data_IF_076042489311
#
_entry.id   IF_076042489311
#
_cell.length_a   1.000
_cell.length_b   1.000
_cell.length_c   1.000
_cell.angle_alpha   90.00
_cell.angle_beta   90.00
_cell.angle_gamma   90.00
#
_symmetry.space_group_name_H-M   'P 1'
#
loop_
_entity.id
_entity.type
_entity.pdbx_description
1 polymer ?
#
# COMPACT_ATOMS: atom_id res chain seq x y z
N UNK A 1 14.67 35.10 -22.80
CA UNK A 1 14.76 36.16 -21.92
C UNK A 1 14.97 35.95 -20.69
N UNK A 2 15.96 36.31 -20.19
CA UNK A 2 16.44 36.70 -18.89
C UNK A 2 17.72 36.07 -18.29
N UNK A 3 18.90 35.59 -19.81
CA UNK A 3 19.97 35.14 -19.46
C UNK A 3 21.01 36.28 -18.21
N UNK A 4 20.89 37.69 -19.17
CA UNK A 4 21.31 38.77 -19.20
C UNK A 4 21.76 39.65 -17.36
N UNK A 5 20.18 39.57 -17.58
CA UNK A 5 20.21 39.79 -15.65
C UNK A 5 21.15 38.82 -14.41
N UNK A 6 20.95 37.43 -14.87
CA UNK A 6 21.80 36.37 -14.21
C UNK A 6 22.83 36.53 -14.20
N UNK A 7 23.31 36.50 -15.30
CA UNK A 7 25.04 37.25 -15.90
C UNK A 7 25.51 38.26 -15.34
N UNK A 8 25.09 39.10 -15.59
CA UNK A 8 25.07 40.40 -14.75
C UNK A 8 25.55 40.22 -12.74
N UNK A 9 24.48 39.79 -12.49
CA UNK A 9 24.68 39.30 -10.76
C UNK A 9 25.67 38.54 -10.49
N UNK A 10 26.23 37.53 -11.28
CA UNK A 10 26.78 36.67 -10.99
C UNK A 10 27.98 36.73 -11.61
N UNK A 11 28.45 38.08 -12.74
CA UNK A 11 29.78 38.48 -12.78
C UNK A 11 30.17 39.33 -11.82
N UNK A 12 29.37 40.69 -10.94
CA UNK A 12 29.48 41.14 -10.01
C UNK A 12 29.73 40.51 -9.20
N UNK A 13 29.22 38.98 -9.12
CA UNK A 13 29.38 38.43 -7.28
C UNK A 13 31.24 38.16 -7.74
N UNK A 14 31.23 37.54 -8.85
CA UNK A 14 32.27 36.69 -9.11
C UNK A 14 33.65 38.09 -9.11
N UNK A 15 33.35 39.01 -9.87
CA UNK A 15 34.31 40.04 -9.31
C UNK A 15 34.41 40.44 -7.72
N UNK A 16 33.50 40.65 -7.24
CA UNK A 16 33.68 40.44 -5.51
C UNK A 16 34.82 39.82 -5.10
N UNK A 17 33.95 38.28 -5.09
CA UNK A 17 35.04 37.18 -4.78
C UNK A 17 36.51 37.88 -5.35
N UNK A 18 36.88 37.42 -6.55
CA UNK A 18 37.96 37.86 -7.32
C UNK A 18 38.61 39.10 -6.89
N UNK A 19 38.23 40.26 -5.76
CA UNK A 19 38.49 41.28 -5.63
C UNK A 19 39.25 40.90 -4.47
N UNK A 20 38.18 40.14 -3.32
CA UNK A 20 38.99 39.53 -2.13
C UNK A 20 39.57 38.76 -1.95
N UNK A 21 39.54 38.15 -2.96
CA UNK A 21 40.67 36.69 -3.11
C UNK A 21 42.34 36.89 -3.39
N UNK A 22 42.88 36.11 -3.10
CA UNK A 22 44.41 35.99 -3.02
C UNK A 22 44.18 35.06 -3.63
N UNK A 23 45.44 35.10 -5.21
CA UNK A 23 45.40 33.93 -6.05
C UNK A 23 46.64 33.23 -5.43
N UNK A 24 46.37 31.79 -5.26
CA UNK A 24 47.38 30.72 -5.02
C UNK A 24 48.28 30.47 -6.13
N UNK A 25 49.60 31.36 -6.23
CA UNK A 25 50.32 30.83 -7.45
C UNK A 25 49.91 31.01 -8.76
N UNK A 26 50.87 30.55 -9.63
CA UNK A 26 50.77 30.76 -11.27
C UNK A 26 50.09 29.43 -11.39
N UNK A 27 49.56 28.57 -11.13
CA UNK A 27 48.44 27.46 -11.64
C UNK A 27 47.07 28.15 -11.50
N UNK A 28 46.95 28.30 -10.39
CA UNK A 28 45.21 28.63 -10.01
C UNK A 28 45.16 30.32 -10.83
N UNK A 29 45.90 31.40 -11.22
CA UNK A 29 46.02 32.44 -12.12
C UNK A 29 45.91 32.24 -13.56
N UNK A 30 46.67 31.36 -13.94
CA UNK A 30 46.73 30.55 -15.45
C UNK A 30 44.98 29.59 -15.33
N UNK A 31 44.73 29.09 -14.57
CA UNK A 31 43.18 28.00 -14.66
C UNK A 31 41.83 29.14 -15.05
N UNK A 32 42.02 30.43 -13.97
CA UNK A 32 41.19 31.53 -14.08
C UNK A 32 40.92 32.46 -15.41
N UNK A 33 42.53 32.79 -15.62
CA UNK A 33 42.30 33.63 -16.93
C UNK A 33 42.10 32.79 -17.78
N UNK A 34 42.39 31.49 -18.38
CA UNK A 34 42.34 30.31 -19.32
C UNK A 34 40.69 30.12 -19.26
N UNK A 35 39.65 30.21 -18.43
CA UNK A 35 38.59 30.23 -18.17
C UNK A 35 38.21 31.25 -19.05
N UNK A 36 38.06 32.45 -18.29
CA UNK A 36 37.43 34.00 -18.69
C UNK A 36 37.67 33.96 -20.00
N UNK A 37 39.19 33.56 -20.87
CA UNK A 37 39.57 33.39 -22.13
C UNK A 37 38.86 32.91 -23.11
N UNK A 38 38.66 31.79 -22.64
CA UNK A 38 37.57 30.66 -23.06
C UNK A 38 36.12 30.63 -23.65
N UNK A 39 35.51 31.46 -22.28
CA UNK A 39 34.07 31.84 -22.26
C UNK A 39 34.33 33.50 -23.16
N UNK A 40 35.31 34.39 -23.59
CA UNK A 40 35.22 35.54 -24.19
C UNK A 40 35.45 34.82 -25.72
N UNK A 41 36.04 34.13 -25.90
CA UNK A 41 36.25 33.07 -26.94
C UNK A 41 34.85 33.12 -27.93
N UNK A 42 33.69 32.08 -26.86
CA UNK A 42 32.58 31.52 -27.52
C UNK A 42 31.43 32.72 -27.26
N UNK A 43 31.84 33.60 -26.33
CA UNK A 43 30.46 34.58 -26.36
C UNK A 43 30.86 36.29 -26.84
N UNK A 44 32.02 36.11 -26.94
CA UNK A 44 32.58 37.69 -27.55
C UNK A 44 32.33 38.60 -28.30
N UNK A 45 31.17 37.97 -29.13
CA UNK A 45 30.39 38.58 -30.05
C UNK A 45 28.88 39.94 -29.73
N UNK A 46 28.89 39.46 -28.37
CA UNK A 46 27.89 40.47 -27.69
C UNK A 46 28.66 41.32 -26.70
N UNK A 47 28.22 42.71 -27.08
CA UNK A 47 28.99 43.45 -26.29
C UNK A 47 28.60 43.68 -24.61
N UNK A 48 27.18 42.97 -24.55
CA UNK A 48 26.85 43.23 -22.82
C UNK A 48 27.77 42.14 -22.35
N UNK A 49 27.73 40.45 -22.81
CA UNK A 49 28.39 39.84 -22.59
C UNK A 49 30.07 40.25 -22.28
N UNK A 50 31.05 40.46 -22.91
CA UNK A 50 32.03 40.96 -22.79
C UNK A 50 32.02 41.97 -21.91
N UNK A 51 31.17 43.29 -21.86
CA UNK A 51 31.41 43.87 -20.81
C UNK A 51 31.46 43.69 -19.62
N UNK A 52 30.71 42.22 -19.09
CA UNK A 52 31.30 41.75 -18.11
C UNK A 52 32.20 40.60 -17.81
N UNK A 53 32.54 40.13 -18.92
CA UNK A 53 34.14 39.50 -18.72
C UNK A 53 35.21 40.20 -18.97
N UNK A 54 35.24 41.20 -19.95
CA UNK A 54 36.40 41.97 -19.24
C UNK A 54 36.88 42.42 -17.91
N UNK A 55 35.87 43.10 -17.67
CA UNK A 55 36.10 43.32 -16.07
C UNK A 55 36.75 42.24 -15.42
N UNK A 56 36.88 41.44 -15.01
CA UNK A 56 36.52 39.91 -14.72
C UNK A 56 38.30 39.64 -15.01
N UNK A 57 38.37 39.73 -16.42
CA UNK A 57 39.94 39.33 -17.59
C UNK A 57 40.58 40.92 -16.77
N UNK A 58 40.66 42.13 -16.66
CA UNK A 58 41.50 43.22 -16.12
C UNK A 58 41.83 42.62 -15.00
N UNK A 59 40.58 42.64 -13.81
CA UNK A 59 40.92 41.97 -12.53
C UNK A 59 42.14 41.08 -12.40
N UNK A 60 41.95 39.80 -13.14
CA UNK A 60 42.94 39.00 -13.40
C UNK A 60 44.01 39.22 -13.79
N UNK A 61 44.38 39.84 -14.83
CA UNK A 61 45.61 39.85 -15.67
C UNK A 61 45.92 41.18 -14.31
N UNK A 62 45.59 42.37 -13.70
CA UNK A 62 46.34 43.05 -12.97
C UNK A 62 46.87 42.61 -11.39
N UNK A 63 46.06 41.15 -11.16
CA UNK A 63 46.24 40.56 -9.90
C UNK A 63 47.58 39.68 -10.00
N UNK A 64 47.45 38.93 -11.46
CA UNK A 64 48.63 37.97 -12.02
C UNK A 64 49.74 38.22 -12.86
N UNK A 65 49.70 39.62 -12.50
CA UNK A 65 50.99 40.80 -13.19
C UNK A 65 52.06 40.04 -13.31
N UNK A 66 52.44 40.02 -11.70
CA UNK A 66 53.68 39.16 -11.42
C UNK A 66 53.87 38.14 -11.11
N UNK A 67 52.86 37.25 -11.06
CA UNK A 67 52.99 35.34 -11.03
C UNK A 67 53.09 34.58 -12.04
N UNK A 68 52.65 35.88 -13.47
CA UNK A 68 52.83 34.86 -14.47
C UNK A 68 54.41 35.77 -15.07
N UNK A 69 54.70 36.30 -14.64
CA UNK A 69 55.54 36.85 -15.10
C UNK A 69 55.28 37.91 -16.45
N UNK A 70 53.99 38.40 -16.50
CA UNK A 70 53.64 39.48 -17.92
C UNK A 70 54.34 40.34 -18.50
N UNK A 71 55.70 40.93 -17.35
CA UNK A 71 56.55 41.73 -18.06
C UNK A 71 57.48 40.89 -18.98
N UNK A 72 57.79 39.69 -18.54
CA UNK A 72 58.65 39.68 -19.48
C UNK A 72 57.88 38.62 -21.09
N UNK A 73 56.46 38.36 -20.66
CA UNK A 73 55.93 37.42 -21.82
C UNK A 73 54.64 37.76 -22.78
N UNK A 74 54.75 39.39 -22.23
CA UNK A 74 53.53 40.00 -22.85
C UNK A 74 53.74 41.63 -22.87
N UNK A 75 54.30 42.17 -23.49
CA UNK A 75 55.23 43.28 -23.45
C UNK A 75 54.05 44.15 -23.68
N UNK A 76 53.56 44.35 -24.12
CA UNK A 76 52.23 45.14 -25.37
C UNK A 76 51.41 44.99 -24.43
N UNK A 77 50.74 44.64 -23.20
CA UNK A 77 49.52 44.25 -22.33
C UNK A 77 48.57 45.86 -22.09
N UNK A 78 47.39 46.47 -22.85
CA UNK A 78 47.01 47.47 -22.17
C UNK A 78 47.15 48.01 -20.51
N UNK A 79 47.86 48.99 -20.38
CA UNK A 79 47.64 48.67 -18.73
C UNK A 79 46.82 49.85 -18.21
N UNK A 80 45.90 50.67 -19.39
CA UNK A 80 44.81 51.83 -18.98
C UNK A 80 44.29 51.17 -18.05
N UNK A 81 43.41 52.28 -17.65
CA UNK A 81 42.37 52.04 -16.74
C UNK A 81 41.38 51.80 -17.32
N UNK A 82 39.81 51.69 -16.80
CA UNK A 82 39.21 50.64 -18.15
C UNK A 82 37.85 52.12 -18.46
N UNK A 83 38.81 52.75 -19.86
CA UNK A 83 38.05 53.39 -20.17
C UNK A 83 37.03 52.94 -21.37
N UNK A 84 36.56 53.12 -22.36
CA UNK A 84 35.82 52.98 -23.35
C UNK A 84 36.40 52.25 -24.10
N UNK A 85 37.63 53.14 -24.86
CA UNK A 85 38.92 52.69 -25.37
C UNK A 85 39.88 51.18 -25.12
N UNK A 86 39.85 51.54 -23.89
CA UNK A 86 40.19 50.19 -23.32
C UNK A 86 40.04 48.85 -23.90
N UNK A 87 38.60 48.99 -23.52
CA UNK A 87 37.93 47.70 -23.85
C UNK A 87 37.83 47.39 -25.52
N UNK A 88 37.99 48.38 -26.17
CA UNK A 88 37.82 48.22 -27.60
C UNK A 88 39.61 47.43 -27.67
N UNK A 89 40.23 47.91 -27.31
CA UNK A 89 41.57 47.67 -27.36
C UNK A 89 42.05 46.64 -26.94
N UNK A 90 41.70 46.15 -26.24
CA UNK A 90 41.47 44.72 -25.01
C UNK A 90 41.22 44.06 -26.26
N UNK A 91 40.36 44.57 -26.76
CA UNK A 91 39.63 43.43 -27.82
C UNK A 91 40.28 43.09 -29.07
N UNK A 92 41.09 44.17 -29.84
CA UNK A 92 41.66 43.66 -30.44
C UNK A 92 42.89 43.36 -29.91
N UNK A 93 43.44 43.25 -28.91
CA UNK A 93 44.56 42.60 -28.45
C UNK A 93 44.63 41.08 -27.89
N UNK A 94 43.32 40.88 -27.75
CA UNK A 94 42.97 39.50 -27.20
C UNK A 94 42.96 38.35 -29.09
N UNK A 95 42.67 38.96 -29.77
CA UNK A 95 43.25 38.34 -31.38
C UNK A 95 44.60 38.32 -32.01
N UNK A 96 45.56 39.28 -31.14
CA UNK A 96 47.09 39.63 -31.46
C UNK A 96 48.01 37.28 -31.08
N UNK A 97 48.44 37.60 -32.14
CA UNK A 97 49.97 36.30 -31.96
C UNK A 97 50.01 36.57 -30.56
N UNK A 98 50.47 37.30 -29.94
CA UNK A 98 50.94 37.71 -28.64
C UNK A 98 50.20 37.57 -27.70
N UNK A 99 49.07 37.78 -27.87
CA UNK A 99 48.26 36.90 -26.65
C UNK A 99 48.11 36.12 -26.68
N UNK A 100 47.58 35.05 -27.76
CA UNK A 100 47.40 33.67 -28.50
C UNK A 100 48.44 32.54 -27.95
N UNK A 101 50.00 33.23 -28.03
CA UNK A 101 50.87 32.20 -27.50
C UNK A 101 51.07 32.50 -26.30
N UNK A 102 50.98 33.56 -25.33
CA UNK A 102 50.96 33.79 -23.87
C UNK A 102 49.81 32.61 -23.31
N UNK A 103 48.80 32.64 -24.14
CA UNK A 103 47.43 31.59 -23.62
C UNK A 103 47.76 30.28 -23.69
N UNK A 104 48.40 29.57 -25.07
CA UNK A 104 48.49 28.44 -25.22
C UNK A 104 50.14 28.10 -24.80
N UNK A 105 51.18 28.78 -24.71
CA UNK A 105 52.57 28.23 -24.07
C UNK A 105 52.56 28.77 -22.68
N UNK A 106 51.76 29.04 -21.74
CA UNK A 106 52.22 29.44 -20.08
C UNK A 106 50.85 29.38 -19.65
N UNK A 107 49.45 29.64 -20.29
CA UNK A 107 48.36 29.27 -19.15
C UNK A 107 47.92 28.22 -19.20
N UNK A 108 47.97 27.55 -20.68
CA UNK A 108 47.44 26.33 -21.20
C UNK A 108 48.03 25.30 -19.97
N UNK A 109 49.04 24.82 -20.17
CA UNK A 109 49.84 23.97 -18.94
C UNK A 109 49.74 23.94 -17.80
N UNK A 110 50.13 25.05 -17.26
CA UNK A 110 49.33 25.54 -15.51
C UNK A 110 47.92 25.52 -15.28
N UNK A 111 47.34 25.41 -16.63
CA UNK A 111 45.68 25.41 -16.13
C UNK A 111 45.32 23.93 -15.67
N UNK A 112 46.13 23.06 -16.73
CA UNK A 112 46.29 21.83 -16.77
C UNK A 112 46.40 20.73 -15.47
N UNK A 113 47.68 21.56 -15.12
CA UNK A 113 48.36 20.78 -13.85
C UNK A 113 47.09 20.87 -12.82
N UNK A 114 46.81 22.68 -12.55
CA UNK A 114 46.01 23.07 -11.31
C UNK A 114 44.71 22.13 -11.91
N UNK A 115 43.63 21.68 -13.12
CA UNK A 115 42.83 20.92 -13.35
C UNK A 115 42.88 19.41 -11.95
N UNK A 116 43.86 19.21 -13.20
CA UNK A 116 44.61 17.80 -12.11
C UNK A 116 44.83 17.51 -10.81
N UNK A 117 45.35 18.53 -10.47
CA UNK A 117 45.74 18.24 -8.93
C UNK A 117 44.84 18.73 -8.04
N UNK A 118 43.51 19.55 -8.75
CA UNK A 118 42.85 19.96 -7.48
C UNK A 118 41.11 19.66 -8.07
N UNK A 119 41.08 19.99 -9.49
CA UNK A 119 39.41 20.13 -9.80
C UNK A 119 39.50 18.39 -9.87
N UNK A 120 40.08 17.30 -10.87
CA UNK A 120 39.99 16.00 -10.97
C UNK A 120 39.96 15.19 -9.59
N UNK A 121 40.69 15.32 -8.47
CA UNK A 121 40.40 14.53 -7.59
C UNK A 121 39.17 15.39 -5.95
N UNK A 122 38.82 17.21 -6.46
CA UNK A 122 37.38 17.14 -5.92
C UNK A 122 36.37 16.22 -6.55
N UNK A 123 36.02 16.43 -7.63
CA UNK A 123 34.94 15.98 -8.70
C UNK A 123 34.82 14.46 -7.94
N UNK A 124 36.16 13.75 -8.25
CA UNK A 124 35.98 12.40 -8.04
C UNK A 124 35.42 11.83 -6.59
N UNK A 125 36.12 12.76 -5.26
CA UNK A 125 35.89 12.63 -4.35
C UNK A 125 34.06 13.04 -4.16
N UNK A 126 33.34 13.63 -4.73
CA UNK A 126 32.46 14.84 -5.02
C UNK A 126 31.27 13.43 -5.22
N UNK A 127 31.72 12.82 -6.14
CA UNK A 127 31.41 11.58 -7.10
C UNK A 127 30.94 10.43 -5.83
N UNK A 128 32.28 9.92 -4.95
CA UNK A 128 32.24 9.20 -4.60
C UNK A 128 30.87 9.17 -3.12
N UNK A 129 31.43 10.97 -2.76
CA UNK A 129 30.41 11.26 -1.58
C UNK A 129 28.67 10.71 -1.79
N UNK A 130 28.41 11.56 -3.19
CA UNK A 130 27.27 11.21 -4.13
C UNK A 130 26.41 9.62 -3.44
N UNK A 131 27.66 8.66 -3.92
CA UNK A 131 27.29 7.39 -4.10
C UNK A 131 27.29 7.08 -2.92
N UNK A 132 28.15 7.29 -2.03
CA UNK A 132 27.44 6.70 -0.77
C UNK A 132 26.84 7.09 -0.01
N UNK A 133 25.81 8.54 0.07
CA UNK A 133 24.76 9.08 0.23
C UNK A 133 23.77 8.20 -0.31
N UNK A 134 23.66 7.93 -1.57
CA UNK A 134 22.85 7.33 -2.21
C UNK A 134 22.17 5.51 -1.98
N UNK A 135 23.78 5.05 -1.39
CA UNK A 135 23.83 4.01 -0.96
C UNK A 135 23.44 3.72 0.83
N UNK A 136 23.44 5.00 1.56
CA UNK A 136 22.93 4.99 2.69
C UNK A 136 21.80 5.05 2.89
N UNK A 137 21.11 6.25 1.51
CA UNK A 137 19.39 6.26 2.01
C UNK A 137 19.05 5.30 1.30
N UNK A 138 19.38 4.32 -0.03
CA UNK A 138 18.47 3.19 -0.06
C UNK A 138 18.60 1.98 0.76
N UNK A 139 19.87 1.64 1.50
CA UNK A 139 19.92 0.85 2.78
C UNK A 139 18.90 0.84 3.64
N UNK A 140 18.99 2.54 4.29
CA UNK A 140 17.57 2.68 5.04
C UNK A 140 16.27 2.71 4.81
N UNK A 141 16.08 2.97 3.69
CA UNK A 141 14.60 2.37 2.99
C UNK A 141 14.40 1.23 2.97
N UNK A 142 14.98 0.23 2.67
CA UNK A 142 15.01 -1.42 2.82
C UNK A 142 15.10 -1.80 3.88
N UNK A 143 15.99 -1.55 4.89
CA UNK A 143 15.91 -1.47 6.37
C UNK A 143 14.51 -1.38 6.87
N UNK A 144 13.79 -0.44 6.26
CA UNK A 144 13.06 0.59 6.91
C UNK A 144 11.50 -0.66 6.26
N UNK A 145 11.53 -0.98 4.79
CA UNK A 145 10.38 -2.03 4.68
C UNK A 145 10.39 -3.23 5.02
N UNK A 146 11.57 -3.75 5.07
CA UNK A 146 12.12 -5.00 6.15
C UNK A 146 11.33 -4.90 6.99
N UNK A 147 11.39 -4.16 7.95
CA UNK A 147 11.22 -4.17 9.40
C UNK A 147 9.46 -3.96 9.26
N UNK A 148 9.07 -3.30 8.40
CA UNK A 148 7.54 -3.16 7.98
C UNK A 148 6.49 -4.67 7.75
N UNK A 149 7.34 -5.25 6.99
CA UNK A 149 7.39 -6.44 6.76
C UNK A 149 7.05 -7.51 8.06
N UNK A 150 8.45 -7.81 8.52
CA UNK A 150 8.77 -8.73 9.79
C UNK A 150 7.35 -7.83 10.86
N UNK A 151 7.08 -6.89 11.10
CA UNK A 151 6.05 -6.29 12.30
C UNK A 151 5.05 -6.75 11.62
N UNK A 152 4.37 -6.49 10.62
CA UNK A 152 3.26 -6.87 10.03
C UNK A 152 2.70 -8.29 9.73
N UNK A 153 3.97 -9.39 9.86
CA UNK A 153 3.88 -10.74 10.00
C UNK A 153 4.03 -11.09 11.87
N UNK A 154 4.92 -10.68 12.25
CA UNK A 154 4.19 -10.72 13.91
C UNK A 154 3.19 -9.77 14.43
N UNK A 155 2.19 -9.13 13.87
CA UNK A 155 0.99 -8.60 14.11
C UNK A 155 -0.03 -9.56 13.50
N UNK A 156 -0.21 -10.34 12.52
CA UNK A 156 -0.70 -11.24 12.35
C UNK A 156 -0.35 -12.20 12.91
N UNK A 157 0.59 -12.56 13.24
CA UNK A 157 0.73 -14.02 14.11
C UNK A 157 -0.12 -14.56 15.21
N UNK A 158 1.09 -13.03 15.76
CA UNK A 158 0.89 -12.89 17.42
C UNK A 158 -0.66 -12.31 18.04
N UNK A 159 -1.14 -11.60 17.37
CA UNK A 159 -2.52 -10.91 17.49
C UNK A 159 -3.96 -11.05 16.87
N UNK A 160 -3.38 -11.17 15.34
CA UNK A 160 -4.69 -11.35 14.69
C UNK A 160 -5.24 -12.92 14.65
N UNK A 161 -4.03 -13.72 14.47
CA UNK A 161 -4.76 -15.49 14.22
C UNK A 161 -4.61 -15.81 15.68
N UNK A 162 -4.35 -15.22 16.89
CA UNK A 162 -5.37 -15.90 17.81
C UNK A 162 -6.53 -15.30 18.15
N UNK A 163 -6.30 -14.16 17.61
CA UNK A 163 -7.98 -13.58 18.16
C UNK A 163 -8.84 -14.02 16.94
N UNK A 164 -8.47 -14.51 15.63
CA UNK A 164 -9.61 -15.58 15.11
C UNK A 164 -9.48 -16.68 15.88
N UNK A 165 -8.90 -17.22 16.04
CA UNK A 165 -8.55 -18.97 17.09
C UNK A 165 -9.52 -19.17 18.17
N UNK A 166 -9.71 -17.76 18.92
CA UNK A 166 -10.26 -17.77 20.04
C UNK A 166 -11.46 -17.16 19.74
N UNK A 167 -12.02 -16.32 18.69
CA UNK A 167 -13.20 -16.07 17.97
C UNK A 167 -14.31 -17.07 17.31
N UNK A 168 -13.30 -18.07 16.51
CA UNK A 168 -13.49 -19.54 16.37
C UNK A 168 -14.49 -20.08 17.48
N UNK A 169 -13.43 -20.63 18.73
CA UNK A 169 -13.75 -21.41 19.79
C UNK A 169 -14.99 -20.46 20.55
N UNK A 170 -15.04 -19.35 20.72
CA UNK A 170 -15.82 -19.11 21.21
C UNK A 170 -17.40 -19.18 20.45
N UNK A 171 -17.23 -19.16 18.88
CA UNK A 171 -18.60 -19.22 18.47
C UNK A 171 -19.40 -20.60 18.51
N UNK A 172 -18.25 -20.84 18.46
CA UNK A 172 -18.07 -22.63 18.25
C UNK A 172 -18.93 -22.93 20.14
N UNK A 173 -18.22 -22.81 20.92
CA UNK A 173 -18.90 -22.90 22.12
C UNK A 173 -20.33 -22.09 22.42
N UNK A 174 -20.95 -20.93 22.29
CA UNK A 174 -22.18 -20.10 22.33
C UNK A 174 -23.26 -20.81 21.17
N UNK A 175 -22.63 -21.73 19.99
CA UNK A 175 -23.83 -22.43 19.04
C UNK A 175 -24.18 -23.47 19.67
N UNK A 176 -23.15 -24.09 20.43
CA UNK A 176 -23.47 -25.48 21.02
C UNK A 176 -24.21 -25.32 22.48
N UNK A 177 -24.24 -24.39 23.25
CA UNK A 177 -24.91 -23.92 23.95
C UNK A 177 -26.21 -23.80 23.69
N UNK A 178 -26.55 -22.75 22.44
CA UNK A 178 -27.77 -22.35 22.12
C UNK A 178 -28.54 -23.87 21.85
N UNK A 179 -27.50 -24.60 21.07
CA UNK A 179 -28.36 -26.10 20.47
C UNK A 179 -28.37 -26.97 21.51
N UNK A 180 -28.02 -27.04 22.54
CA UNK A 180 -28.57 -27.29 23.48
C UNK A 180 -29.64 -27.15 24.33
N UNK A 181 -29.22 -25.82 24.66
CA UNK A 181 -30.75 -25.42 25.00
C UNK A 181 -32.15 -25.51 24.43
N UNK A 182 -31.90 -25.85 22.98
CA UNK A 182 -33.35 -25.91 22.44
C UNK A 182 -33.39 -27.10 22.27
N UNK A 183 -32.41 -28.12 22.45
CA UNK A 183 -32.64 -29.62 22.23
C UNK A 183 -33.14 -29.47 24.19
N UNK A 184 -33.32 -29.11 24.92
CA UNK A 184 -33.56 -29.36 26.21
C UNK A 184 -35.05 -28.72 26.49
N UNK A 185 -35.66 -27.58 25.87
CA UNK A 185 -36.49 -26.88 25.07
C UNK A 185 -37.43 -28.04 25.00
N UNK A 186 -36.99 -28.59 23.33
CA UNK A 186 -37.86 -29.59 23.13
C UNK A 186 -38.19 -30.71 23.60
N UNK A 187 -37.40 -31.55 24.30
CA UNK A 187 -37.47 -32.36 25.19
C UNK A 187 -38.19 -32.52 25.88
N UNK A 188 -38.79 -30.96 27.29
CA UNK A 188 -39.79 -31.04 27.99
C UNK A 188 -41.15 -30.54 27.17
N UNK A 189 -40.78 -29.82 26.26
CA UNK A 189 -41.99 -30.11 25.18
C UNK A 189 -43.16 -31.39 24.40
N UNK A 190 -42.01 -31.99 23.91
CA UNK A 190 -42.14 -33.28 23.98
C UNK A 190 -43.03 -34.34 25.24
N UNK A 191 -41.92 -34.49 26.45
CA UNK A 191 -42.63 -34.79 27.50
C UNK A 191 -43.54 -34.39 28.50
N UNK A 192 -43.93 -33.10 27.71
CA UNK A 192 -45.17 -32.20 28.59
C UNK A 192 -46.31 -32.74 27.63
N UNK A 193 -46.26 -32.45 26.68
CA UNK A 193 -47.18 -33.57 25.51
C UNK A 193 -47.35 -34.44 25.60
N UNK A 194 -46.22 -35.82 25.72
CA UNK A 194 -46.88 -37.25 25.75
C UNK A 194 -47.58 -36.82 27.67
N UNK A 195 -47.35 -36.39 28.95
CA UNK A 195 -47.62 -36.37 29.84
C UNK A 195 -49.34 -35.94 29.74
N UNK A 196 -49.44 -34.66 29.14
CA UNK A 196 -51.05 -34.46 28.29
C UNK A 196 -51.89 -35.58 27.73
N UNK A 197 -50.94 -35.98 26.62
CA UNK A 197 -51.80 -37.23 25.90
C UNK A 197 -52.10 -38.65 26.90
N UNK A 198 -51.28 -38.47 27.72
CA UNK A 198 -51.63 -39.84 28.62
C UNK A 198 -52.94 -39.29 29.62
N UNK A 199 -53.11 -38.04 29.71
CA UNK A 199 -54.42 -37.63 30.93
C UNK A 199 -55.78 -37.60 29.84
N UNK A 200 -55.31 -37.06 28.82
CA UNK A 200 -56.80 -36.81 27.84
C UNK A 200 -57.56 -37.88 26.80
N UNK A 201 -56.45 -39.18 26.95
CA UNK A 201 -56.90 -40.35 25.61
C UNK A 201 -58.02 -40.93 26.79
N UNK A 202 -58.70 -41.28 25.63
CA UNK A 202 -59.27 -42.39 26.15
C UNK A 202 -59.71 -43.50 27.28
N UNK A 203 -58.90 -43.83 27.59
CA UNK A 203 -58.41 -44.17 29.27
C UNK A 203 -57.64 -43.53 29.77
N UNK A 204 -57.75 -42.10 30.15
CA UNK A 204 -56.52 -41.37 30.65
C UNK A 204 -57.96 -40.51 31.51
N UNK A 205 -57.32 -40.08 32.96
CA UNK A 205 -58.36 -39.14 33.92
C UNK A 205 -59.45 -38.10 33.67
N UNK A 206 -58.88 -37.35 32.47
CA UNK A 206 -59.29 -35.83 31.85
C UNK A 206 -60.01 -36.42 30.41
N UNK A 207 -60.34 -38.02 30.36
CA UNK A 207 -60.52 -38.11 28.74
C UNK A 207 -61.87 -36.98 28.29
N UNK A 208 -61.56 -36.29 27.22
CA UNK A 208 -63.07 -35.57 26.68
C UNK A 208 -63.06 -36.11 25.27
N UNK A 209 -64.44 -36.62 25.16
CA UNK A 209 -64.72 -37.08 23.26
C UNK A 209 -64.23 -35.92 22.28
N UNK A 210 -63.10 -36.12 21.73
CA UNK A 210 -62.23 -35.19 20.90
C UNK A 210 -63.13 -36.01 19.38
N UNK A 211 -63.11 -35.05 18.44
CA UNK A 211 -63.93 -35.45 17.12
C UNK A 211 -62.52 -35.95 16.38
N UNK A 212 -61.09 -35.61 16.81
CA UNK A 212 -60.20 -35.75 15.91
C UNK A 212 -59.68 -36.54 15.80
N UNK A 213 -59.49 -37.35 14.38
CA UNK A 213 -58.89 -38.30 14.35
C UNK A 213 -57.60 -38.92 14.52
N UNK A 214 -56.81 -39.89 14.90
CA UNK A 214 -55.95 -40.42 15.20
C UNK A 214 -55.40 -40.88 13.99
N UNK A 215 -54.33 -40.43 13.93
CA UNK A 215 -52.98 -40.84 12.76
C UNK A 215 -52.41 -41.67 13.39
N UNK A 216 -51.90 -42.90 12.46
CA UNK A 216 -50.62 -43.78 12.96
C UNK A 216 -49.79 -43.54 12.02
N UNK A 217 -48.17 -43.78 12.35
CA UNK A 217 -47.32 -44.44 11.53
C UNK A 217 -46.28 -45.67 12.26
N UNK A 218 -45.10 -45.57 11.61
CA UNK A 218 -44.50 -46.91 12.14
C UNK A 218 -43.34 -46.01 12.45
N UNK A 219 -43.06 -46.04 14.13
CA UNK A 219 -41.87 -45.40 14.42
C UNK A 219 -40.22 -45.87 13.79
N UNK A 220 -39.82 -45.05 13.39
CA UNK A 220 -38.50 -45.19 12.91
C UNK A 220 -36.97 -46.33 13.79
N UNK A 221 -37.38 -46.45 14.87
CA UNK A 221 -36.85 -47.87 15.36
C UNK A 221 -37.86 -48.96 15.63
N UNK A 222 -36.95 -49.85 15.80
CA UNK A 222 -37.49 -51.47 15.83
C UNK A 222 -37.36 -51.57 17.16
N UNK A 223 -38.16 -52.13 17.67
CA UNK A 223 -38.30 -53.01 18.87
C UNK A 223 -37.27 -53.83 19.89
N UNK A 224 -36.31 -53.77 19.99
CA UNK A 224 -35.15 -54.51 19.92
C UNK A 224 -35.38 -55.67 20.52
N UNK A 225 -36.36 -56.31 21.15
CA UNK A 225 -37.06 -57.48 21.82
C UNK A 225 -37.69 -58.37 20.95
N UNK A 226 -38.42 -57.51 20.26
CA UNK A 226 -39.15 -58.20 18.93
C UNK A 226 -39.09 -58.06 17.65
N UNK A 227 -37.67 -57.07 17.27
CA UNK A 227 -37.40 -57.11 15.80
C UNK A 227 -38.76 -56.67 15.19
N UNK A 228 -39.06 -55.32 15.48
CA UNK A 228 -40.76 -55.30 14.72
C UNK A 228 -40.57 -53.33 15.06
N UNK A 229 -40.87 -52.55 14.26
CA UNK A 229 -41.20 -51.41 14.73
C UNK A 229 -42.73 -51.45 15.40
N UNK A 230 -42.90 -50.32 16.54
CA UNK A 230 -43.80 -49.87 16.88
C UNK A 230 -45.08 -48.63 16.54
N UNK A 231 -46.16 -49.32 16.05
CA UNK A 231 -47.29 -48.20 15.81
C UNK A 231 -47.04 -46.90 16.68
N UNK A 232 -46.81 -45.91 16.42
CA UNK A 232 -46.55 -44.46 17.72
C UNK A 232 -47.80 -43.43 16.53
N UNK A 233 -48.12 -42.72 17.62
CA UNK A 233 -49.20 -41.44 16.81
C UNK A 233 -48.30 -40.95 15.91
N UNK A 234 -48.78 -40.40 14.88
CA UNK A 234 -48.39 -38.98 13.99
C UNK A 234 -48.90 -38.28 14.36
N UNK A 235 -47.92 -37.24 14.90
CA UNK A 235 -48.64 -35.95 15.74
C UNK A 235 -48.54 -35.03 14.24
N UNK A 236 -47.55 -34.73 13.16
CA UNK A 236 -47.26 -34.60 12.04
C UNK A 236 -48.02 -35.01 10.81
N UNK A 237 -49.15 -35.48 10.84
CA UNK A 237 -49.95 -36.30 9.92
C UNK A 237 -50.19 -34.82 9.16
N UNK A 238 -49.66 -35.08 7.88
CA UNK A 238 -50.00 -33.67 6.42
C UNK A 238 -50.77 -34.87 5.54
N UNK A 239 -52.09 -34.22 5.30
CA UNK A 239 -52.85 -35.08 3.54
C UNK A 239 -52.11 -34.93 2.77
N UNK A 240 -50.73 -33.88 2.20
CA UNK A 240 -50.49 -33.66 1.37
C UNK A 240 -51.26 -32.79 0.28
N UNK A 241 -52.29 -32.65 0.61
CA UNK A 241 -53.72 -31.65 -0.14
C UNK A 241 -52.78 -30.58 -0.47
N UNK A 242 -52.35 -29.30 0.34
CA UNK A 242 -51.67 -28.66 -0.35
C UNK A 242 -50.25 -28.82 -0.80
N UNK A 243 -49.64 -29.74 -0.66
CA UNK A 243 -48.54 -30.16 -1.53
C UNK A 243 -49.03 -30.75 -3.43
N UNK A 244 -50.07 -31.36 -2.99
CA UNK A 244 -50.90 -31.81 -4.43
C UNK A 244 -51.12 -30.56 -4.51
N UNK A 245 -52.10 -29.61 -4.46
CA UNK A 245 -52.95 -28.15 -5.21
C UNK A 245 -51.40 -27.22 -6.02
N UNK A 246 -50.12 -27.20 -5.06
CA UNK A 246 -48.95 -26.85 -5.33
C UNK A 246 -48.43 -27.24 -6.76
N UNK A 247 -48.61 -28.66 -7.09
CA UNK A 247 -48.35 -29.53 -7.66
C UNK A 247 -48.87 -29.56 -8.87
N UNK A 248 -49.99 -29.38 -8.53
CA UNK A 248 -51.22 -29.17 -9.95
C UNK A 248 -51.73 -27.49 -10.18
N UNK A 249 -51.25 -26.59 -9.44
CA UNK A 249 -51.20 -24.92 -9.63
C UNK A 249 -49.54 -24.66 -10.23
N UNK A 250 -48.75 -25.86 -10.08
CA UNK A 250 -47.15 -25.54 -10.91
C UNK A 250 -47.86 -25.72 -12.32
N UNK A 251 -48.84 -26.47 -12.43
CA UNK A 251 -48.90 -26.89 -14.00
C UNK A 251 -49.67 -25.91 -14.69
N UNK A 252 -50.05 -24.44 -13.84
CA UNK A 252 -50.88 -23.62 -14.80
C UNK A 252 -49.83 -22.40 -15.14
N UNK A 253 -48.56 -22.41 -15.30
CA UNK A 253 -47.78 -21.27 -15.54
C UNK A 253 -46.99 -21.26 -17.21
N UNK A 254 -47.35 -20.34 -17.59
CA UNK A 254 -47.14 -20.20 -18.96
C UNK A 254 -45.88 -20.11 -18.63
N UNK A 255 -44.82 -19.60 -18.43
CA UNK A 255 -43.78 -18.89 -18.39
C UNK A 255 -43.36 -19.36 -17.44
N UNK A 256 -41.58 -19.35 -18.34
CA UNK A 256 -40.74 -20.18 -17.77
C UNK A 256 -39.55 -19.36 -16.57
N UNK A 257 -40.03 -17.74 -16.91
CA UNK A 257 -39.51 -17.05 -15.99
C UNK A 257 -40.10 -16.80 -14.06
N UNK A 258 -41.65 -17.21 -14.23
CA UNK A 258 -42.26 -17.33 -13.26
C UNK A 258 -42.14 -18.34 -12.53
N UNK A 259 -42.11 -19.65 -13.10
CA UNK A 259 -42.01 -21.04 -12.43
C UNK A 259 -40.48 -21.25 -12.08
N UNK A 260 -39.25 -19.86 -12.64
CA UNK A 260 -37.77 -19.86 -11.85
C UNK A 260 -38.14 -19.06 -10.21
N UNK A 261 -38.74 -18.20 -10.33
CA UNK A 261 -39.04 -17.60 -9.07
C UNK A 261 -39.41 -18.32 -7.79
N UNK A 262 -40.71 -18.65 -8.14
CA UNK A 262 -41.59 -19.97 -7.49
C UNK A 262 -40.66 -20.65 -7.07
N UNK A 263 -39.84 -21.49 -7.52
CA UNK A 263 -38.77 -22.94 -7.22
C UNK A 263 -37.96 -22.23 -6.43
N UNK A 264 -37.22 -21.10 -6.68
CA UNK A 264 -36.48 -20.37 -5.32
C UNK A 264 -36.90 -20.26 -4.11
N UNK A 265 -38.01 -19.89 -3.91
CA UNK A 265 -38.83 -19.86 -2.83
C UNK A 265 -39.51 -20.39 -1.86
N UNK A 266 -39.99 -21.67 -2.98
CA UNK A 266 -39.92 -23.22 -2.76
C UNK A 266 -38.69 -23.81 -1.48
N UNK A 267 -37.84 -23.58 -2.75
CA UNK A 267 -36.23 -24.60 -2.02
C UNK A 267 -35.88 -23.74 -0.47
N UNK A 268 -36.63 -22.31 -0.33
CA UNK A 268 -36.09 -22.05 0.49
C UNK A 268 -37.18 -22.26 1.62
N UNK A 269 -38.17 -22.19 1.60
CA UNK A 269 -39.22 -23.10 2.56
C UNK A 269 -39.09 -24.53 2.85
N UNK A 270 -38.47 -25.36 1.55
CA UNK A 270 -37.62 -26.89 1.97
C UNK A 270 -36.92 -27.24 2.80
N UNK A 271 -36.14 -26.09 3.01
CA UNK A 271 -34.45 -26.13 4.06
C UNK A 271 -35.93 -26.26 5.56
N UNK A 272 -36.39 -25.10 5.37
CA UNK A 272 -37.23 -24.66 6.59
C UNK A 272 -38.06 -26.36 7.46
N UNK A 273 -38.62 -26.67 6.36
CA UNK A 273 -39.58 -28.19 6.63
C UNK A 273 -38.31 -29.20 6.68
N UNK A 274 -37.06 -29.09 6.44
CA UNK A 274 -36.66 -31.17 6.53
C UNK A 274 -35.97 -30.29 7.75
N UNK A 275 -35.59 -29.21 8.06
CA UNK A 275 -35.04 -28.66 9.50
C UNK A 275 -35.99 -28.92 10.62
N UNK A 276 -37.66 -28.95 10.43
CA UNK A 276 -38.46 -29.54 11.46
C UNK A 276 -38.85 -31.06 11.17
N UNK A 277 -38.28 -31.90 10.09
CA UNK A 277 -38.71 -32.71 10.20
C UNK A 277 -37.59 -33.62 10.80
N UNK A 278 -36.10 -33.12 11.24
CA UNK A 278 -35.26 -33.55 12.03
C UNK A 278 -35.24 -33.75 13.23
N UNK A 279 -35.75 -32.80 13.63
CA UNK A 279 -36.29 -32.99 15.16
C UNK A 279 -37.69 -33.87 15.40
N UNK A 280 -37.64 -34.92 14.59
CA UNK A 280 -38.34 -36.45 14.77
C UNK A 280 -37.37 -37.49 15.31
N UNK A 281 -36.33 -37.34 14.98
CA UNK A 281 -35.17 -39.04 15.36
C UNK A 281 -35.45 -38.88 16.81
N UNK A 282 -35.97 -38.93 17.78
CA UNK A 282 -36.49 -38.71 19.25
C UNK A 282 -35.23 -39.80 20.08
N UNK A 283 -33.73 -39.77 20.23
CA UNK A 283 -32.87 -40.68 20.75
C UNK A 283 -31.93 -39.70 21.32
N UNK A 284 -31.26 -39.75 22.36
CA UNK A 284 -30.18 -39.31 23.44
C UNK A 284 -29.02 -40.06 22.69
N UNK A 285 -29.18 -41.60 22.13
CA UNK A 285 -27.91 -41.31 21.09
C UNK A 285 -27.09 -40.61 19.58
N UNK A 286 -28.36 -40.53 19.17
CA UNK A 286 -28.08 -39.87 17.71
C UNK A 286 -27.95 -38.65 18.28
N UNK A 287 -28.79 -37.80 18.84
CA UNK A 287 -27.97 -36.86 19.33
C UNK A 287 -26.57 -36.35 19.50
N UNK A 288 -26.27 -37.06 20.17
CA UNK A 288 -24.79 -37.41 20.62
C UNK A 288 -24.09 -36.89 18.91
N UNK A 289 -23.96 -37.59 17.74
CA UNK A 289 -23.36 -38.08 16.77
C UNK A 289 -23.85 -37.39 15.53
N UNK A 290 -25.32 -36.81 15.57
CA UNK A 290 -25.30 -35.30 15.11
C UNK A 290 -24.67 -33.71 15.52
N UNK A 291 -24.76 -33.29 16.74
CA UNK A 291 -23.75 -32.85 17.23
C UNK A 291 -22.48 -33.16 16.57
N UNK A 292 -22.09 -33.71 16.60
CA UNK A 292 -20.14 -34.23 15.97
C UNK A 292 -20.35 -33.86 14.90
N UNK A 293 -21.14 -34.20 14.01
CA UNK A 293 -21.19 -34.11 12.42
C UNK A 293 -21.17 -32.67 12.34
N UNK A 294 -21.83 -31.79 13.03
CA UNK A 294 -23.01 -30.36 13.12
C UNK A 294 -21.79 -29.50 13.51
N UNK A 295 -20.66 -29.97 14.31
CA UNK A 295 -19.57 -29.35 15.31
C UNK A 295 -18.46 -28.95 13.97
N UNK A 296 -18.33 -30.31 13.42
CA UNK A 296 -17.11 -30.28 12.11
C UNK A 296 -17.86 -29.49 10.57
N UNK A 297 -19.07 -29.58 10.70
CA UNK A 297 -19.54 -28.68 9.52
C UNK A 297 -19.70 -27.12 10.10
N UNK A 298 -19.77 -26.58 11.26
CA UNK A 298 -19.56 -24.79 11.73
C UNK A 298 -17.86 -24.70 11.49
N UNK A 299 -17.12 -25.70 12.04
CA UNK A 299 -15.77 -25.95 11.77
C UNK A 299 -15.24 -25.54 10.52
N UNK A 300 -15.44 -26.18 9.61
CA UNK A 300 -15.97 -26.14 7.98
C UNK A 300 -16.08 -25.04 7.01
N UNK A 301 -16.89 -24.29 7.61
CA UNK A 301 -18.20 -22.96 7.47
C UNK A 301 -17.05 -22.20 7.81
N UNK A 302 -16.99 -21.75 8.42
CA UNK A 302 -16.00 -20.91 9.22
C UNK A 302 -14.63 -20.36 9.24
N UNK A 303 -13.97 -21.64 8.37
CA UNK A 303 -12.49 -21.58 7.74
C UNK A 303 -12.86 -21.37 6.15
N UNK A 304 -14.50 -21.46 5.79
CA UNK A 304 -14.57 -20.82 4.71
C UNK A 304 -14.79 -19.35 4.30
N UNK A 305 -15.70 -19.05 5.51
CA UNK A 305 -15.92 -17.41 5.61
C UNK A 305 -14.76 -16.72 5.79
N UNK A 306 -13.72 -17.15 6.44
CA UNK A 306 -12.25 -16.10 6.62
C UNK A 306 -11.84 -16.23 5.32
N UNK A 307 -12.35 -16.78 4.12
CA UNK A 307 -11.80 -16.95 2.81
C UNK A 307 -12.09 -16.02 2.11
N UNK A 308 -13.50 -15.43 2.72
CA UNK A 308 -14.11 -14.43 1.88
C UNK A 308 -13.47 -12.87 1.66
N UNK A 309 -13.19 -12.80 0.41
CA UNK A 309 -12.50 -11.75 0.16
C UNK A 309 -13.01 -10.34 1.15
N UNK A 310 -12.51 -9.21 1.67
CA UNK A 310 -12.80 -7.75 2.02
C UNK A 310 -13.51 -7.13 0.84
N UNK A 311 -14.53 -6.93 1.22
CA UNK A 311 -15.67 -6.22 -0.27
C UNK A 311 -15.05 -4.42 0.06
N UNK A 312 -14.77 -4.09 1.08
CA UNK A 312 -14.48 -3.03 1.54
C UNK A 312 -13.49 -2.71 2.42
N UNK A 313 -12.63 -1.43 1.53
CA UNK A 313 -10.88 -1.05 2.94
C UNK A 313 -11.19 0.22 2.03
N UNK A 314 -10.68 1.13 3.40
CA UNK A 314 -10.84 2.63 3.66
C UNK A 314 -9.39 2.78 3.44
N UNK A 315 -8.68 3.92 2.69
CA UNK A 315 -7.34 4.09 2.98
C UNK A 315 -7.04 5.30 4.24
N UNK A 316 -6.94 4.82 5.12
CA UNK A 316 -6.80 5.22 6.48
C UNK A 316 -5.15 6.38 6.65
N UNK A 317 -5.41 7.43 6.05
CA UNK A 317 -4.18 8.22 5.82
C UNK A 317 -3.92 9.00 7.89
N UNK A 318 -2.96 8.47 7.96
CA UNK A 318 -2.28 8.96 9.33
C UNK A 318 -2.52 10.51 9.24
N UNK A 319 -3.50 10.96 10.03
CA UNK A 319 -3.17 12.40 10.71
C UNK A 319 -2.54 12.52 12.09
N UNK A 320 -1.08 13.33 11.53
CA UNK A 320 -0.61 13.46 12.80
C UNK A 320 -0.93 15.14 13.28
N UNK A 321 -1.55 15.23 14.81
CA UNK A 321 -2.04 16.27 14.82
C UNK A 321 -1.07 16.97 15.63
N UNK A 322 -0.23 17.45 14.66
CA UNK A 322 1.15 18.37 15.27
C UNK A 322 0.07 19.96 15.46
N UNK A 323 -0.56 20.01 17.17
CA UNK A 323 -0.89 21.47 17.71
C UNK A 323 0.14 22.12 17.62
N UNK A 324 0.65 23.08 16.51
CA UNK A 324 1.11 24.71 16.85
C UNK A 324 0.47 24.80 17.16
N UNK A 325 0.47 25.47 18.35
CA UNK A 325 0.24 27.14 19.02
C UNK A 325 1.12 27.24 20.23
N UNK A 326 1.76 28.28 20.70
CA UNK A 326 2.10 29.28 20.31
C UNK A 326 3.21 29.32 21.24
#
# INVERSE_FOLDING_TARGET
YDNILHCSNASASIYRLLQNHSLNGKEEASYLIMCVNRIMLIRGENQEYYSYLILLMKTLIDKSYYLLQMNVQILNVPQQKLTPAFIEDFKLYCQTTEWCIFIEKQCQPSSEDYKSKNIKPFKKNMQKWWDDTYKMMKTGIDKRTKQIEEEKLRFQSQILELWRVRRRSEYIRYSKMLNLQRLQQNLVDTEWNEKLKYFERERGPWHKPSLTKIHWMLSARENCHRMRCKLIENSHFDSYEEASLERDENFKYSSVDEYQKKLFENLKNKKFSIQKQLSSVENDELLNDEQMSSDQQLQNNLLLEEKEKMLIGSNCSLITITSVTE
#
